data_IF_390898941406
#
_entry.id   IF_390898941406
#
_cell.length_a   1.000
_cell.length_b   1.000
_cell.length_c   1.000
_cell.angle_alpha   90.00
_cell.angle_beta   90.00
_cell.angle_gamma   90.00
#
_symmetry.space_group_name_H-M   'P 1'
#
loop_
_entity.id
_entity.type
_entity.pdbx_description
1 polymer ?
#
# COMPACT_ATOMS: atom_id res chain seq x y z
N UNK A 1 12.91 -6.95 -8.96
CA UNK A 1 12.80 -5.78 -10.07
C UNK A 1 11.02 -5.39 -9.54
N UNK A 2 11.21 -4.43 -8.85
CA UNK A 2 9.52 -3.73 -8.23
C UNK A 2 8.86 -3.14 -8.95
N UNK A 3 7.90 -3.18 -9.12
CA UNK A 3 7.17 -2.96 -10.85
C UNK A 3 7.33 -1.45 -10.02
N UNK A 4 7.90 -0.64 -10.97
CA UNK A 4 7.82 0.97 -11.10
C UNK A 4 6.81 1.29 -11.68
N UNK A 5 5.27 0.89 -11.22
CA UNK A 5 3.83 1.14 -11.54
C UNK A 5 3.32 1.73 -10.61
N UNK A 6 2.29 3.25 -11.09
CA UNK A 6 1.31 3.47 -10.48
C UNK A 6 0.32 2.41 -9.67
N UNK A 7 -0.15 2.74 -8.27
CA UNK A 7 -0.76 1.53 -7.69
C UNK A 7 -2.13 2.60 -7.66
N UNK A 8 -3.31 2.62 -7.14
CA UNK A 8 -4.81 3.17 -6.56
C UNK A 8 -4.72 2.27 -5.10
N UNK A 9 -5.07 2.83 -4.21
CA UNK A 9 -5.99 2.18 -3.47
C UNK A 9 -7.33 2.02 -3.12
N UNK A 10 -7.45 0.58 -3.45
CA UNK A 10 -8.99 0.01 -3.25
C UNK A 10 -9.58 -0.10 -2.18
N UNK A 11 -11.01 -0.06 -1.78
CA UNK A 11 -11.62 -0.67 -0.68
C UNK A 11 -12.69 -1.67 -1.15
N UNK A 12 -12.91 -2.91 -0.59
CA UNK A 12 -13.83 -3.56 -0.54
C UNK A 12 -15.00 -3.49 0.15
N UNK A 13 -16.48 -3.96 0.45
CA UNK A 13 -17.66 -3.72 0.82
C UNK A 13 -17.45 -3.80 2.18
N UNK A 14 -16.31 -4.71 2.81
CA UNK A 14 -16.05 -5.11 3.92
C UNK A 14 -14.77 -3.91 4.71
N UNK A 15 -14.74 -3.07 4.10
CA UNK A 15 -13.75 -1.82 4.16
C UNK A 15 -12.29 -2.45 4.65
N UNK A 16 -11.59 -3.40 4.07
CA UNK A 16 -10.37 -4.21 4.12
C UNK A 16 -9.56 -3.02 2.53
N UNK A 17 -8.63 -2.50 2.93
CA UNK A 17 -8.02 -1.45 1.94
C UNK A 17 -6.78 -2.86 1.61
N UNK A 18 -6.78 -2.28 -0.19
CA UNK A 18 -5.67 -2.73 -0.49
C UNK A 18 -4.57 -2.09 -1.68
N UNK A 19 -4.06 -2.54 -2.47
CA UNK A 19 -3.10 -1.51 -3.55
C UNK A 19 -3.83 -2.42 -5.17
N UNK A 20 -4.15 -1.63 -5.81
CA UNK A 20 -4.56 -2.33 -6.67
C UNK A 20 -3.69 -1.82 -8.39
N UNK A 21 -3.25 -2.21 -9.00
CA UNK A 21 -2.33 -1.49 -10.20
C UNK A 21 -3.08 -1.25 -11.35
N UNK A 22 -3.04 0.07 -11.44
CA UNK A 22 -3.59 1.13 -12.27
C UNK A 22 -3.73 0.26 -13.61
N UNK A 23 -2.75 -0.19 -14.37
CA UNK A 23 -3.02 -0.78 -15.36
C UNK A 23 -3.98 -1.76 -15.59
N UNK A 24 -4.53 -2.25 -14.32
CA UNK A 24 -5.32 -3.09 -14.56
C UNK A 24 -7.12 -2.83 -14.49
N UNK A 25 -8.09 -3.59 -14.64
CA UNK A 25 -9.30 -2.95 -14.65
C UNK A 25 -9.66 -3.50 -13.15
N UNK A 26 -10.70 -2.51 -11.95
CA UNK A 26 -10.95 -2.99 -10.90
C UNK A 26 -11.83 -4.15 -10.56
N UNK A 27 -11.88 -5.21 -9.98
CA UNK A 27 -12.47 -5.99 -9.81
C UNK A 27 -14.08 -5.69 -9.66
N UNK A 28 -15.03 -6.31 -9.51
CA UNK A 28 -16.37 -5.75 -9.07
C UNK A 28 -16.85 -6.33 -7.53
N UNK A 29 -17.06 -5.55 -6.93
CA UNK A 29 -16.91 -5.33 -5.61
C UNK A 29 -15.82 -4.87 -4.91
N UNK A 30 -14.78 -4.18 -5.34
CA UNK A 30 -13.73 -3.11 -4.85
C UNK A 30 -14.10 -1.95 -5.61
N UNK A 31 -13.53 -0.75 -5.39
CA UNK A 31 -13.53 0.52 -5.11
C UNK A 31 -12.33 1.33 -4.97
N UNK A 32 -11.89 2.25 -5.66
CA UNK A 32 -10.69 2.97 -5.59
C UNK A 32 -11.18 4.06 -4.53
N UNK A 33 -10.50 4.51 -3.38
CA UNK A 33 -10.64 5.19 -2.73
C UNK A 33 -10.18 6.79 -2.92
N UNK A 34 -9.87 6.94 -4.40
CA UNK A 34 -9.28 8.19 -4.83
C UNK A 34 -7.69 8.53 -4.47
N UNK A 35 -6.97 7.48 -3.72
CA UNK A 35 -5.54 7.93 -3.76
C UNK A 35 -4.94 6.55 -4.75
N UNK A 36 -3.69 7.39 -5.51
CA UNK A 36 -3.11 6.88 -6.01
C UNK A 36 -2.03 7.35 -5.94
N UNK A 37 -0.91 6.14 -6.99
CA UNK A 37 1.11 7.07 -6.80
C UNK A 37 1.35 5.37 -6.69
N UNK A 38 2.54 5.69 -5.81
CA UNK A 38 3.70 4.84 -6.02
C UNK A 38 3.03 3.66 -4.92
N UNK A 39 3.83 2.29 -5.33
CA UNK A 39 3.39 1.02 -4.22
C UNK A 39 3.87 1.23 -2.60
N UNK A 40 4.41 2.24 -2.50
CA UNK A 40 4.78 2.79 -1.09
C UNK A 40 4.06 4.15 -0.54
N UNK A 41 4.04 4.73 -1.56
CA UNK A 41 2.73 5.97 -1.01
C UNK A 41 1.39 4.90 -0.52
N UNK A 42 1.47 4.91 -1.30
CA UNK A 42 -0.08 3.70 -1.39
C UNK A 42 -0.29 2.31 0.02
N UNK A 43 0.74 2.66 0.38
CA UNK A 43 1.09 0.87 1.84
C UNK A 43 1.15 2.37 3.06
N UNK A 44 1.95 3.66 2.77
CA UNK A 44 2.05 4.26 3.90
C UNK A 44 0.63 5.18 4.39
N UNK A 45 -0.02 5.42 3.15
CA UNK A 45 -1.60 5.86 3.13
C UNK A 45 -2.43 4.40 3.78
N UNK A 46 -2.25 3.39 2.99
CA UNK A 46 -3.69 2.65 3.84
C UNK A 46 -2.97 2.28 5.71
N UNK A 47 -1.79 2.42 5.75
CA UNK A 47 -1.42 2.10 6.83
C UNK A 47 -1.75 3.34 7.84
N UNK A 48 -1.95 4.46 7.38
CA UNK A 48 -2.10 5.51 7.93
C UNK A 48 -3.70 5.84 8.52
N UNK A 49 -4.55 5.73 7.72
CA UNK A 49 -5.52 5.63 7.20
C UNK A 49 -6.35 4.19 7.88
N UNK A 50 -5.97 3.15 7.60
CA UNK A 50 -6.47 2.04 8.28
C UNK A 50 -5.49 1.86 9.86
N UNK A 51 -6.04 3.05 10.63
CA UNK A 51 -5.84 3.08 12.09
C UNK A 51 -5.64 2.15 13.21
N UNK A 52 -6.75 1.25 13.08
CA UNK A 52 -7.39 0.55 13.89
C UNK A 52 -7.78 -1.22 13.60
N UNK A 53 -6.62 -1.98 13.26
CA UNK A 53 -5.89 -3.18 12.91
C UNK A 53 -4.83 -3.61 14.23
N UNK A 54 -4.23 -2.84 14.49
CA UNK A 54 -3.16 -3.34 15.84
C UNK A 54 -2.85 -4.51 16.46
N UNK A 55 -1.74 -5.26 16.47
CA UNK A 55 -0.80 -4.49 17.45
C UNK A 55 0.97 -4.37 16.34
N UNK A 56 1.21 -3.44 16.63
CA UNK A 56 2.43 -2.91 16.91
C UNK A 56 4.17 -3.50 16.61
N UNK A 57 3.90 -4.55 16.35
CA UNK A 57 5.34 -5.45 16.15
C UNK A 57 6.63 -5.02 14.91
N UNK A 58 5.79 -4.31 14.05
CA UNK A 58 6.39 -3.84 12.44
C UNK A 58 6.78 -2.48 12.89
N UNK A 59 6.55 -1.63 13.78
CA UNK A 59 6.77 -0.23 13.38
C UNK A 59 8.26 0.03 13.82
N UNK A 60 8.83 -1.45 13.91
CA UNK A 60 10.46 -0.67 14.29
C UNK A 60 11.28 -1.35 12.79
N UNK A 61 11.00 -2.20 11.65
CA UNK A 61 11.99 -2.59 10.47
C UNK A 61 11.87 -1.64 9.93
N UNK A 62 10.97 -0.78 9.17
CA UNK A 62 10.74 0.30 8.61
C UNK A 62 12.25 1.55 8.45
N UNK A 63 12.84 1.09 9.67
CA UNK A 63 13.99 2.77 10.04
C UNK A 63 15.47 1.85 9.60
N UNK A 64 15.69 0.53 8.94
CA UNK A 64 16.64 -0.36 8.97
C UNK A 64 17.22 -0.68 7.30
N UNK A 65 16.66 -0.32 6.58
CA UNK A 65 17.02 -0.51 4.89
C UNK A 65 17.42 0.61 4.45
N UNK A 66 17.58 1.58 4.66
CA UNK A 66 18.46 2.57 3.84
C UNK A 66 20.21 2.54 4.80
N UNK A 67 21.06 1.76 3.73
CA UNK A 67 22.54 1.06 3.37
C UNK A 67 23.30 0.14 3.55
N UNK A 68 23.62 -0.24 2.41
CA UNK A 68 24.96 -0.99 2.13
C UNK A 68 24.89 -2.89 1.73
N UNK A 69 24.94 -2.30 0.15
CA UNK A 69 26.00 -3.16 -0.49
C UNK A 69 26.45 -2.88 -2.05
N UNK A 70 27.52 -2.34 -2.05
CA UNK A 70 28.49 -2.33 -3.02
C UNK A 70 29.76 -2.31 -2.28
N UNK A 71 31.01 -3.41 -2.26
CA UNK A 71 32.03 -3.76 -2.38
C UNK A 71 33.01 -3.33 -1.51
#
# INVERSE_FOLDING_TARGET
MDADGFYAVVRNVEEQYSIWPQDREIPTGWTSVGFEGSKAECLSWISSNWTDIRPLTVRLRLAESHDSNST
#
